data_IF_582903855294
#
_entry.id   IF_582903855294
#
_cell.length_a   1.000
_cell.length_b   1.000
_cell.length_c   1.000
_cell.angle_alpha   90.00
_cell.angle_beta   90.00
_cell.angle_gamma   90.00
#
_symmetry.space_group_name_H-M   'P 1'
#
loop_
_entity.id
_entity.type
_entity.pdbx_description
1 polymer ?
#
# COMPACT_ATOMS: atom_id res chain seq x y z
N UNK A 1 25.82 43.20 29.23
CA UNK A 1 24.59 42.67 28.98
C UNK A 1 24.63 41.96 27.05
N UNK A 2 25.08 40.83 27.08
CA UNK A 2 25.21 40.35 25.39
C UNK A 2 24.00 39.97 24.59
N UNK A 3 23.34 40.50 23.73
CA UNK A 3 22.33 40.18 22.77
C UNK A 3 22.42 38.63 22.60
N UNK A 4 21.02 37.64 22.36
CA UNK A 4 21.86 36.67 22.36
C UNK A 4 20.85 36.25 21.31
N UNK A 5 21.33 36.28 20.04
CA UNK A 5 20.97 36.63 18.48
C UNK A 5 20.72 34.87 18.28
N UNK A 6 19.94 34.06 18.48
CA UNK A 6 19.85 32.67 18.06
C UNK A 6 19.17 32.32 17.02
N UNK A 7 19.67 32.04 15.64
CA UNK A 7 19.51 31.65 13.91
C UNK A 7 18.13 30.83 14.17
N UNK A 8 16.87 31.02 13.96
CA UNK A 8 15.78 30.26 13.59
C UNK A 8 16.47 28.80 12.68
N UNK A 9 15.99 28.07 13.61
CA UNK A 9 16.43 26.81 12.26
C UNK A 9 15.50 26.85 11.28
N UNK A 10 16.12 26.30 10.00
CA UNK A 10 15.10 26.20 8.42
C UNK A 10 14.42 24.72 9.26
N UNK A 11 13.78 24.69 8.73
CA UNK A 11 12.45 23.44 8.99
C UNK A 11 13.23 23.03 7.40
N UNK A 12 14.02 22.22 7.29
CA UNK A 12 14.10 21.15 6.02
C UNK A 12 12.49 20.07 5.61
N UNK A 13 11.87 20.09 5.04
CA UNK A 13 10.18 19.84 4.83
C UNK A 13 11.25 18.38 3.69
N UNK A 14 11.24 17.69 5.15
CA UNK A 14 11.12 15.99 4.58
C UNK A 14 10.98 15.04 5.57
N UNK A 15 9.47 15.50 5.66
CA UNK A 15 8.43 14.49 6.30
C UNK A 15 7.77 13.74 5.10
N UNK A 16 8.24 13.52 3.80
CA UNK A 16 7.09 12.24 3.33
C UNK A 16 8.09 11.34 2.77
N UNK A 17 7.81 10.09 3.03
CA UNK A 17 8.03 8.63 2.37
C UNK A 17 8.37 7.67 3.45
N UNK A 18 6.98 7.45 3.56
CA UNK A 18 6.29 5.80 4.30
C UNK A 18 5.41 5.94 3.59
N UNK A 19 4.81 5.98 2.95
CA UNK A 19 3.20 6.15 2.47
C UNK A 19 3.36 5.89 0.59
N UNK A 20 4.24 5.33 -0.26
CA UNK A 20 3.50 5.22 -1.60
C UNK A 20 4.25 3.97 -1.32
N UNK A 21 4.85 2.72 -0.86
CA UNK A 21 5.21 1.51 -1.09
C UNK A 21 4.21 0.22 -1.08
N UNK A 22 3.12 0.55 -0.74
CA UNK A 22 1.74 -0.21 -1.55
C UNK A 22 2.16 -0.22 -2.73
N UNK A 23 1.42 0.69 -3.23
CA UNK A 23 1.64 0.88 -5.05
C UNK A 23 2.58 0.50 -5.77
N UNK A 24 3.87 0.58 -5.54
CA UNK A 24 5.21 -0.37 -6.54
C UNK A 24 5.52 -1.18 -6.15
N UNK A 25 4.52 -2.06 -4.92
CA UNK A 25 4.44 -3.31 -4.80
C UNK A 25 3.62 -4.16 -6.16
N UNK A 26 1.96 -3.96 -5.73
CA UNK A 26 1.51 -4.12 -6.89
C UNK A 26 1.65 -3.75 -8.08
N UNK A 27 2.40 -3.16 -8.66
CA UNK A 27 2.71 -2.71 -9.93
C UNK A 27 4.06 -3.47 -10.16
N UNK A 28 5.12 -3.41 -9.46
CA UNK A 28 6.21 -4.60 -9.53
C UNK A 28 5.61 -6.30 -10.00
N UNK A 29 4.97 -6.96 -9.33
CA UNK A 29 4.21 -7.98 -9.10
C UNK A 29 4.13 -8.11 -10.78
N UNK A 30 2.84 -7.31 -11.17
CA UNK A 30 2.58 -6.91 -12.39
C UNK A 30 3.35 -7.44 -13.67
N UNK A 31 4.53 -6.62 -13.27
CA UNK A 31 5.34 -6.36 -14.44
C UNK A 31 6.12 -7.79 -14.16
N UNK A 32 6.61 -8.22 -13.68
CA UNK A 32 7.27 -9.68 -13.14
C UNK A 32 6.99 -10.91 -14.02
N UNK A 33 5.69 -10.48 -14.68
CA UNK A 33 4.93 -11.91 -15.09
C UNK A 33 4.44 -11.55 -16.33
N UNK A 34 5.18 -10.76 -17.60
CA UNK A 34 5.30 -10.67 -18.61
C UNK A 34 6.56 -10.25 -19.27
N UNK A 35 7.53 -9.53 -18.67
CA UNK A 35 9.03 -9.88 -18.97
C UNK A 35 9.58 -10.70 -18.49
N UNK A 36 10.18 -12.03 -19.58
CA UNK A 36 11.51 -12.37 -19.50
C UNK A 36 12.28 -11.55 -19.52
N UNK A 37 12.81 -11.34 -18.63
CA UNK A 37 13.89 -10.76 -18.27
C UNK A 37 15.45 -11.02 -19.16
N UNK A 38 16.25 -10.43 -20.09
CA UNK A 38 17.05 -11.03 -20.39
C UNK A 38 18.52 -10.79 -19.92
N UNK A 39 18.87 -12.07 -19.39
CA UNK A 39 20.13 -11.72 -18.33
C UNK A 39 21.49 -11.34 -19.06
N UNK A 40 21.82 -10.28 -19.07
CA UNK A 40 23.00 -9.41 -19.49
C UNK A 40 22.82 -8.26 -18.75
N UNK A 41 23.92 -8.41 -18.00
CA UNK A 41 24.51 -6.92 -17.05
C UNK A 41 25.01 -6.03 -18.12
N UNK A 42 24.62 -5.48 -17.35
CA UNK A 42 24.55 -4.01 -18.28
C UNK A 42 26.03 -2.88 -18.01
N UNK A 43 26.90 -3.21 -18.97
CA UNK A 43 28.22 -2.48 -18.93
C UNK A 43 27.81 -1.14 -18.98
N UNK A 44 28.80 0.11 -17.75
CA UNK A 44 28.63 1.76 -17.67
C UNK A 44 28.83 2.39 -18.82
N UNK A 45 27.74 2.70 -19.81
CA UNK A 45 27.58 3.46 -20.78
C UNK A 45 26.33 4.25 -20.79
N UNK A 46 26.55 5.76 -20.89
CA UNK A 46 25.80 6.86 -21.35
C UNK A 46 24.69 7.21 -20.96
N UNK A 47 23.48 7.79 -19.91
CA UNK A 47 22.33 7.85 -19.47
C UNK A 47 21.70 8.49 -20.50
N UNK A 48 20.70 7.47 -21.15
CA UNK A 48 19.49 8.20 -21.97
C UNK A 48 18.77 8.04 -21.12
N UNK A 49 18.14 9.28 -20.98
CA UNK A 49 16.53 9.37 -19.76
C UNK A 49 15.58 8.67 -20.79
N UNK A 50 15.43 7.42 -20.86
CA UNK A 50 14.39 7.20 -21.12
C UNK A 50 13.02 7.80 -20.99
N UNK A 51 12.28 8.68 -21.79
CA UNK A 51 11.08 8.78 -21.36
C UNK A 51 10.04 7.76 -20.86
N UNK A 52 10.02 7.23 -19.75
CA UNK A 52 9.12 6.35 -20.18
C UNK A 52 7.79 7.11 -19.58
N UNK A 53 6.72 6.83 -21.02
CA UNK A 53 5.44 7.14 -20.48
C UNK A 53 4.78 7.28 -19.35
N UNK A 54 4.80 8.11 -18.04
CA UNK A 54 4.17 7.86 -16.92
C UNK A 54 3.27 7.84 -16.92
N UNK A 55 2.31 6.85 -16.59
CA UNK A 55 1.32 6.53 -16.39
C UNK A 55 0.69 7.31 -15.75
N UNK A 56 -0.54 8.64 -16.09
CA UNK A 56 -0.66 9.56 -15.26
C UNK A 56 -1.86 8.86 -13.79
N UNK A 57 -1.60 8.71 -12.88
CA UNK A 57 -2.68 8.55 -11.60
C UNK A 57 -3.44 9.49 -11.05
N UNK A 58 -4.74 9.16 -11.55
CA UNK A 58 -6.01 10.26 -11.19
C UNK A 58 -6.22 9.74 -9.50
N UNK A 59 -6.07 10.19 -8.09
CA UNK A 59 -6.50 9.54 -7.48
C UNK A 59 -8.09 10.73 -6.95
N UNK A 60 -9.01 9.64 -6.08
CA UNK A 60 -10.58 10.23 -5.85
C UNK A 60 -10.70 10.35 -4.05
N UNK A 61 -10.87 11.02 -3.30
CA UNK A 61 -11.17 10.65 -1.88
C UNK A 61 -12.70 10.32 -2.09
N UNK A 62 -12.82 9.25 -1.65
CA UNK A 62 -14.08 8.56 -1.43
C UNK A 62 -14.32 9.06 0.46
N UNK A 63 -15.85 9.66 1.47
CA UNK A 63 -16.10 9.88 2.11
C UNK A 63 -15.72 8.63 3.09
N UNK A 64 -15.21 8.48 4.34
CA UNK A 64 -14.70 7.37 5.34
C UNK A 64 -16.17 7.06 5.79
N UNK A 65 -17.24 6.97 5.60
CA UNK A 65 -18.19 6.77 6.17
C UNK A 65 -18.92 5.50 4.41
N UNK A 66 -18.31 5.54 3.42
CA UNK A 66 -18.46 4.80 2.50
C UNK A 66 -17.70 3.71 1.62
N UNK A 67 -17.55 2.85 1.31
CA UNK A 67 -17.18 2.15 0.53
C UNK A 67 -16.61 2.70 -0.06
N UNK A 68 -15.17 2.51 -0.61
CA UNK A 68 -14.38 2.83 -1.84
C UNK A 68 -15.04 2.07 -3.03
N UNK A 69 -15.52 2.12 -4.76
CA UNK A 69 -15.79 1.50 -5.55
C UNK A 69 -15.15 -0.08 -5.88
N UNK A 70 -15.79 -0.75 -5.87
CA UNK A 70 -15.43 -2.18 -6.46
C UNK A 70 -14.79 -2.82 -4.57
N UNK A 71 -14.56 -1.77 -3.49
CA UNK A 71 -13.70 -2.51 -2.63
C UNK A 71 -14.66 -3.97 -1.93
N UNK A 72 -14.02 -5.65 -2.18
CA UNK A 72 -15.35 -6.69 -1.25
C UNK A 72 -15.79 -6.24 -0.08
N UNK A 73 -16.85 -6.20 0.01
CA UNK A 73 -17.79 -6.23 1.11
C UNK A 73 -17.68 -7.00 2.26
N UNK A 74 -17.27 -8.19 1.56
CA UNK A 74 -16.81 -9.36 2.83
C UNK A 74 -15.29 -9.34 3.36
N UNK A 75 -14.24 -8.51 3.13
CA UNK A 75 -13.02 -7.78 3.75
C UNK A 75 -13.42 -7.29 5.26
N UNK A 76 -12.63 -7.97 6.14
CA UNK A 76 -13.16 -8.02 7.56
C UNK A 76 -12.60 -6.35 7.78
N UNK A 77 -13.41 -5.99 8.17
CA UNK A 77 -12.95 -4.04 8.55
C UNK A 77 -13.37 -3.72 10.47
N UNK A 78 -12.04 -4.01 11.36
CA UNK A 78 -12.21 -4.05 12.39
C UNK A 78 -13.90 -2.75 12.99
N UNK A 79 -14.91 -3.22 13.77
CA UNK A 79 -15.90 -1.93 14.00
C UNK A 79 -15.75 -0.79 15.12
N UNK A 80 -16.04 -0.12 14.43
CA UNK A 80 -15.48 1.57 14.85
C UNK A 80 -14.03 1.96 14.75
N UNK A 81 -13.55 1.37 13.79
CA UNK A 81 -11.73 1.57 13.30
C UNK A 81 -12.11 2.84 13.23
N UNK A 82 -10.99 4.10 13.09
CA UNK A 82 -10.89 5.06 13.26
C UNK A 82 -10.08 4.86 11.44
N UNK A 83 -11.04 5.28 10.38
CA UNK A 83 -10.61 5.17 9.24
C UNK A 83 -9.68 6.69 8.64
N UNK A 84 -8.50 6.01 8.18
CA UNK A 84 -7.87 7.23 8.20
C UNK A 84 -7.54 7.41 6.35
N UNK A 85 -7.51 6.68 5.50
CA UNK A 85 -7.49 6.83 4.20
C UNK A 85 -8.62 6.21 3.28
N UNK A 86 -9.47 6.37 2.65
CA UNK A 86 -10.18 5.83 2.03
C UNK A 86 -10.54 6.22 0.22
N UNK A 87 -9.84 5.91 -0.66
CA UNK A 87 -9.85 6.76 -2.01
C UNK A 87 -10.12 5.17 -2.91
N UNK A 88 -10.38 5.62 -4.10
CA UNK A 88 -9.91 4.88 -5.50
C UNK A 88 -8.64 5.53 -5.91
N UNK A 89 -8.33 5.02 -6.77
CA UNK A 89 -6.82 5.06 -8.20
C UNK A 89 -7.20 4.88 -9.08
N UNK A 90 -7.05 5.28 -10.28
CA UNK A 90 -7.40 4.82 -11.75
C UNK A 90 -6.15 5.56 -12.48
N UNK A 91 -5.80 4.77 -13.66
CA UNK A 91 -4.77 5.09 -14.56
C UNK A 91 -6.08 4.89 -15.47
N UNK A 92 -5.02 5.99 -17.34
CA UNK A 92 -5.78 6.10 -18.35
C UNK A 92 -6.00 4.84 -18.97
N UNK A 93 -4.58 3.81 -18.70
CA UNK A 93 -5.17 2.29 -19.29
C UNK A 93 -6.14 1.27 -19.02
N UNK A 94 -6.95 2.03 -17.73
CA UNK A 94 -7.88 1.46 -16.88
C UNK A 94 -7.51 0.53 -15.67
N UNK A 95 -6.64 0.94 -15.23
CA UNK A 95 -5.78 -0.01 -13.84
C UNK A 95 -6.79 0.74 -12.79
N UNK A 96 -7.22 0.10 -11.71
CA UNK A 96 -8.42 0.57 -11.01
C UNK A 96 -7.49 -0.05 -9.76
N UNK A 97 -7.39 0.59 -8.38
CA UNK A 97 -7.06 0.61 -7.11
C UNK A 97 -8.50 1.04 -6.08
N UNK A 98 -9.04 0.32 -4.93
CA UNK A 98 -9.82 1.00 -4.15
C UNK A 98 -9.04 0.50 -3.05
N UNK A 99 -8.61 1.60 -2.44
CA UNK A 99 -7.69 1.66 -0.61
C UNK A 99 -8.89 1.87 0.38
N UNK A 100 -8.81 1.38 1.39
CA UNK A 100 -8.47 1.69 2.65
C UNK A 100 -8.01 1.61 3.86
N UNK A 101 -7.62 2.65 5.00
CA UNK A 101 -6.75 2.52 5.75
C UNK A 101 -7.48 2.65 7.11
N UNK A 102 -7.10 2.11 8.14
CA UNK A 102 -7.57 2.71 9.60
C UNK A 102 -6.66 2.18 10.53
N UNK A 103 -7.02 2.51 11.70
CA UNK A 103 -6.26 2.15 13.22
C UNK A 103 -6.96 1.26 13.53
N UNK A 104 -5.89 0.56 14.05
CA UNK A 104 -6.83 -0.77 14.70
C UNK A 104 -6.20 -1.18 16.39
N UNK A 105 -7.17 -1.56 17.05
CA UNK A 105 -6.83 -1.59 18.38
C UNK A 105 -6.18 -2.94 18.61
N UNK A 106 -6.42 -4.20 17.55
CA UNK A 106 -5.57 -5.42 17.78
C UNK A 106 -4.10 -5.39 17.72
N UNK A 107 -3.45 -6.51 17.81
CA UNK A 107 -2.30 -6.47 18.24
C UNK A 107 -1.95 -6.98 16.55
N UNK A 108 -0.64 -6.88 15.97
CA UNK A 108 -0.13 -7.07 14.46
C UNK A 108 -0.44 -8.74 14.08
N UNK A 109 0.23 -9.32 15.04
CA UNK A 109 -0.15 -11.27 15.14
C UNK A 109 -1.48 -11.40 14.67
N UNK A 110 -2.38 -11.14 15.80
CA UNK A 110 -4.16 -10.87 15.82
C UNK A 110 -4.40 -10.93 13.89
N UNK A 111 -3.86 -9.36 13.77
CA UNK A 111 -4.57 -8.87 12.15
C UNK A 111 -4.26 -9.69 11.29
N UNK A 112 -2.71 -10.45 11.34
CA UNK A 112 -1.96 -11.15 10.51
C UNK A 112 -2.68 -12.33 10.19
N UNK A 113 -3.31 -13.00 11.90
CA UNK A 113 -4.18 -14.48 11.51
C UNK A 113 -5.18 -13.90 11.59
N UNK A 114 -5.99 -13.03 11.38
CA UNK A 114 -7.24 -12.56 11.16
C UNK A 114 -7.55 -12.48 9.41
N UNK A 115 -6.42 -12.04 8.61
CA UNK A 115 -6.64 -11.66 7.39
C UNK A 115 -5.89 -13.37 6.30
N UNK A 116 -5.01 -14.01 6.90
CA UNK A 116 -5.15 -14.89 6.33
C UNK A 116 -5.89 -16.57 6.88
N UNK A 117 -6.72 -16.10 7.79
CA UNK A 117 -8.09 -17.04 8.29
C UNK A 117 -8.98 -16.91 7.24
N UNK A 118 -9.11 -15.66 7.16
CA UNK A 118 -10.09 -15.11 6.17
C UNK A 118 -9.67 -15.48 4.54
N UNK A 119 -8.94 -15.03 3.72
CA UNK A 119 -8.22 -15.94 2.74
C UNK A 119 -8.95 -17.02 2.51
N UNK A 120 -7.42 -17.75 3.60
CA UNK A 120 -7.54 -19.27 3.51
C UNK A 120 -9.24 -20.02 3.82
N UNK A 121 -10.54 -19.33 4.10
CA UNK A 121 -11.45 -20.03 4.34
C UNK A 121 -12.43 -19.53 3.47
N UNK A 122 -12.72 -18.17 3.15
CA UNK A 122 -13.28 -17.96 1.64
C UNK A 122 -12.65 -18.01 0.55
N UNK A 123 -11.71 -19.32 0.36
CA UNK A 123 -11.41 -19.71 -1.15
C UNK A 123 -10.17 -18.85 -1.76
N UNK A 124 -9.52 -17.58 -1.01
CA UNK A 124 -8.68 -17.14 -1.72
C UNK A 124 -6.96 -17.31 -1.60
N UNK A 125 -6.67 -17.99 -2.84
CA UNK A 125 -5.09 -17.91 -3.20
C UNK A 125 -4.14 -16.54 -2.52
N UNK A 126 -3.25 -17.25 -1.21
CA UNK A 126 -2.36 -16.73 -0.48
C UNK A 126 -1.03 -16.43 -1.80
N UNK A 127 -0.92 -14.88 -2.18
CA UNK A 127 0.13 -14.47 -3.51
C UNK A 127 1.71 -14.80 -2.15
N UNK A 128 1.48 -14.14 -1.23
CA UNK A 128 2.81 -13.21 -0.48
C UNK A 128 2.14 -13.39 0.66
N UNK A 129 3.59 -13.58 1.25
CA UNK A 129 3.18 -13.13 3.07
C UNK A 129 4.67 -12.09 3.32
N UNK A 130 4.66 -11.91 4.13
CA UNK A 130 5.70 -11.28 5.19
C UNK A 130 5.30 -10.86 6.46
N UNK A 131 6.07 -11.88 7.09
CA UNK A 131 6.21 -11.48 8.83
C UNK A 131 7.24 -11.20 9.70
N UNK A 132 7.25 -9.52 9.98
CA UNK A 132 8.65 -8.84 10.94
C UNK A 132 7.84 -8.27 11.87
N UNK A 133 8.93 -7.53 12.79
CA UNK A 133 7.94 -7.38 13.84
C UNK A 133 7.13 -6.21 14.07
N UNK A 134 7.80 -5.09 12.84
CA UNK A 134 6.59 -3.97 12.96
C UNK A 134 5.89 -3.98 11.16
N UNK A 135 6.17 -4.83 10.80
CA UNK A 135 5.41 -4.70 9.48
C UNK A 135 4.96 -6.30 9.26
N UNK A 136 3.63 -6.50 9.05
CA UNK A 136 3.28 -7.92 8.11
C UNK A 136 2.23 -7.57 7.10
N UNK A 137 2.37 -8.45 5.98
CA UNK A 137 1.85 -8.18 4.87
C UNK A 137 1.57 -9.81 4.17
N UNK A 138 -0.02 -9.48 3.85
CA UNK A 138 -0.66 -10.85 3.04
C UNK A 138 -1.40 -10.35 1.66
N UNK A 139 -1.43 -10.77 1.40
CA UNK A 139 -1.48 -10.45 -0.43
C UNK A 139 -2.26 -11.79 -0.61
N UNK A 140 -3.50 -11.86 -1.37
CA UNK A 140 -3.82 -12.90 -1.61
C UNK A 140 -4.99 -12.63 -3.28
N UNK A 141 -5.42 -13.82 -3.87
CA UNK A 141 -5.89 -13.42 -5.04
C UNK A 141 -7.35 -14.43 -5.06
N UNK A 142 -8.59 -13.69 -5.72
CA UNK A 142 -9.46 -14.57 -5.74
C UNK A 142 -10.39 -13.90 -7.63
N UNK A 143 -10.07 -15.01 -8.71
CA UNK A 143 -10.59 -14.44 -9.54
C UNK A 143 -9.67 -13.80 -10.61
N UNK A 144 -9.63 -12.39 -10.93
CA UNK A 144 -9.37 -10.94 -11.20
C UNK A 144 -8.79 -10.58 -10.68
N UNK A 145 -8.92 -10.20 -8.91
CA UNK A 145 -9.10 -10.07 -7.34
C UNK A 145 -8.03 -10.20 -7.25
N UNK A 146 -7.41 -9.01 -6.79
CA UNK A 146 -5.50 -9.15 -5.79
C UNK A 146 -6.28 -8.16 -4.66
N UNK A 147 -5.86 -9.02 -3.36
CA UNK A 147 -6.31 -7.85 -2.28
C UNK A 147 -4.69 -8.11 -1.82
N UNK A 148 -4.39 -6.97 -1.29
CA UNK A 148 -3.01 -6.56 -0.21
C UNK A 148 -3.26 -6.01 0.82
N UNK A 149 -3.08 -6.46 2.03
CA UNK A 149 -2.86 -6.16 3.77
C UNK A 149 -1.77 -5.81 4.14
N UNK A 150 -1.78 -4.50 4.50
CA UNK A 150 -0.45 -4.21 5.24
C UNK A 150 -0.81 -4.11 6.46
N UNK A 151 0.28 -4.09 7.46
CA UNK A 151 -0.30 -4.43 9.17
C UNK A 151 0.69 -3.81 9.24
N UNK A 152 1.33 -2.83 9.72
CA UNK A 152 2.46 -1.87 10.53
C UNK A 152 2.33 -0.97 11.83
N UNK A 153 3.03 -0.88 12.77
CA UNK A 153 2.80 0.22 14.08
C UNK A 153 4.33 1.47 13.71
N UNK A 154 3.15 2.37 14.11
CA UNK A 154 4.50 3.29 14.10
C UNK A 154 5.57 3.33 15.19
N UNK A 155 6.83 3.44 15.08
CA UNK A 155 7.57 3.58 15.81
C UNK A 155 7.62 4.34 16.74
N UNK A 156 7.06 5.64 16.79
CA UNK A 156 6.92 6.66 17.77
C UNK A 156 5.66 6.95 18.23
N UNK A 157 4.46 6.91 17.59
CA UNK A 157 3.32 6.86 17.81
C UNK A 157 2.60 5.69 18.54
N UNK A 158 3.37 4.22 18.33
CA UNK A 158 2.63 3.10 18.57
C UNK A 158 0.92 3.14 17.98
N UNK A 159 0.98 3.93 16.81
CA UNK A 159 -0.23 3.88 16.21
C UNK A 159 -0.45 2.18 15.38
N UNK A 160 -1.56 1.67 15.58
CA UNK A 160 -0.73 0.42 14.58
C UNK A 160 -2.38 0.58 13.28
N UNK A 161 -1.85 0.08 12.30
CA UNK A 161 -2.54 0.73 10.80
C UNK A 161 -2.71 -0.52 9.90
N UNK A 162 -4.17 -0.41 9.45
CA UNK A 162 -4.18 -1.87 8.68
C UNK A 162 -4.64 -1.39 7.62
N UNK A 163 -4.03 -1.36 5.82
CA UNK A 163 -3.95 -0.60 4.95
C UNK A 163 -4.47 -2.20 4.46
N UNK A 164 -5.62 -1.97 3.49
CA UNK A 164 -6.21 -2.26 2.74
C UNK A 164 -6.22 -2.22 1.25
N UNK A 165 -5.18 -2.45 0.05
CA UNK A 165 -5.80 -2.02 -1.24
C UNK A 165 -5.73 -3.38 -2.21
N UNK A 166 -7.17 -2.78 -2.66
CA UNK A 166 -7.70 -4.46 -3.49
C UNK A 166 -7.40 -3.59 -4.97
N UNK A 167 -6.88 -4.65 -6.30
CA UNK A 167 -6.60 -4.28 -7.47
C UNK A 167 -7.27 -5.49 -8.51
N UNK A 168 -7.74 -4.94 -9.75
CA UNK A 168 -8.26 -5.90 -10.83
C UNK A 168 -7.22 -5.92 -11.80
N UNK A 169 -6.76 -7.36 -12.24
CA UNK A 169 -5.90 -7.59 -13.00
C UNK A 169 -6.86 -7.71 -14.39
N UNK A 170 -6.16 -6.93 -15.35
CA UNK A 170 -6.78 -7.79 -16.48
C UNK A 170 -7.04 -8.81 -17.14
#
# INVERSE_FOLDING_TARGET
>A
MPSNNSPIPKTNKIFWQALGIGVIIVLAIIVTQTVKLPKKAPEPGTGQKTDTPQLQVKKTEVPVTESPERFPADIPIETGAKIVQNYNAETEDGRFQATRVFETSKTLAANYALYKDFFTKNGWMILTTLDQPSLKVVSAKKDNIVVQVNISENSVTKVKTVDISVAYLP
#
